data_IF_304897694602
#
_entry.id   IF_304897694602
#
_cell.length_a   1.000
_cell.length_b   1.000
_cell.length_c   1.000
_cell.angle_alpha   90.00
_cell.angle_beta   90.00
_cell.angle_gamma   90.00
#
_symmetry.space_group_name_H-M   'P 1'
#
loop_
_entity.id
_entity.type
_entity.pdbx_description
1 polymer ?
#
# COMPACT_ATOMS: atom_id res chain seq x y z
N UNK A 1 38.39 -50.75 -43.43
CA UNK A 1 38.18 -50.81 -44.63
C UNK A 1 36.77 -50.47 -44.71
N UNK A 2 35.67 -49.57 -45.58
CA UNK A 2 35.21 -49.61 -46.21
C UNK A 2 33.72 -49.39 -45.24
N UNK A 3 33.60 -48.13 -45.41
CA UNK A 3 31.99 -47.42 -45.27
C UNK A 3 30.82 -48.14 -46.27
N UNK A 4 29.99 -47.96 -45.59
CA UNK A 4 28.59 -47.49 -46.47
C UNK A 4 27.70 -46.46 -45.53
N UNK A 5 28.07 -45.12 -46.52
CA UNK A 5 27.19 -44.28 -47.02
C UNK A 5 25.61 -44.60 -46.90
N UNK A 6 24.59 -43.88 -45.91
CA UNK A 6 22.91 -43.64 -46.29
C UNK A 6 23.38 -42.44 -45.79
N UNK A 7 22.77 -41.37 -46.58
CA UNK A 7 22.86 -39.94 -47.16
C UNK A 7 21.00 -40.14 -46.79
N UNK A 8 20.34 -39.23 -46.24
CA UNK A 8 19.16 -38.70 -45.94
C UNK A 8 18.50 -37.54 -45.39
N UNK A 9 18.56 -36.21 -45.86
CA UNK A 9 17.47 -35.84 -45.24
C UNK A 9 17.74 -34.75 -43.77
N UNK A 10 18.95 -33.95 -43.70
CA UNK A 10 18.67 -32.63 -43.18
C UNK A 10 18.04 -31.22 -44.16
N UNK A 11 16.67 -31.15 -43.95
CA UNK A 11 15.97 -30.05 -44.23
C UNK A 11 16.61 -28.69 -44.39
N UNK A 12 17.72 -28.37 -45.42
CA UNK A 12 17.78 -27.11 -45.77
C UNK A 12 17.62 -25.80 -45.02
N UNK A 13 18.31 -25.29 -44.48
CA UNK A 13 18.36 -23.45 -43.49
C UNK A 13 18.41 -22.98 -44.82
N UNK A 14 17.02 -22.81 -45.11
CA UNK A 14 16.87 -21.38 -46.18
C UNK A 14 16.86 -20.19 -45.65
N UNK A 15 17.47 -19.50 -45.81
CA UNK A 15 18.02 -18.13 -45.57
C UNK A 15 17.00 -17.27 -46.02
N UNK A 16 16.54 -16.90 -44.79
CA UNK A 16 15.49 -15.57 -44.99
C UNK A 16 15.89 -14.18 -44.65
N UNK A 17 15.65 -13.92 -46.22
CA UNK A 17 16.25 -12.44 -46.94
C UNK A 17 15.16 -11.50 -46.11
N UNK A 18 15.76 -10.13 -45.72
CA UNK A 18 15.31 -9.42 -45.28
C UNK A 18 13.71 -8.47 -46.09
N UNK A 19 13.69 -8.72 -47.51
CA UNK A 19 12.83 -8.54 -48.27
C UNK A 19 11.70 -9.63 -48.40
N UNK A 20 11.25 -10.50 -47.94
CA UNK A 20 10.31 -11.57 -47.68
C UNK A 20 9.54 -11.36 -46.48
N UNK A 21 10.01 -10.50 -45.33
CA UNK A 21 9.30 -10.19 -44.32
C UNK A 21 8.80 -9.02 -44.40
N UNK A 22 8.81 -8.33 -45.34
CA UNK A 22 7.94 -7.00 -45.44
C UNK A 22 6.67 -7.26 -46.28
N UNK A 23 6.67 -7.96 -47.14
CA UNK A 23 5.89 -8.49 -48.10
C UNK A 23 4.27 -9.26 -47.57
N UNK A 24 4.32 -9.96 -46.38
CA UNK A 24 3.48 -10.46 -45.77
C UNK A 24 2.68 -9.47 -44.51
N UNK A 25 2.85 -8.17 -45.14
CA UNK A 25 1.62 -7.43 -43.92
C UNK A 25 0.25 -6.73 -44.97
N UNK A 26 0.83 -6.56 -46.31
CA UNK A 26 -0.16 -6.08 -46.82
C UNK A 26 -1.44 -6.69 -47.51
N UNK A 27 -2.57 -7.55 -46.94
CA UNK A 27 -3.86 -8.16 -47.26
C UNK A 27 -4.39 -9.03 -46.47
N UNK A 28 -5.80 -8.55 -46.32
CA UNK A 28 -6.99 -8.67 -45.70
C UNK A 28 -7.13 -8.95 -43.53
N UNK A 29 -7.98 -8.57 -43.97
CA UNK A 29 -9.51 -8.51 -43.16
C UNK A 29 -9.53 -8.97 -42.07
N UNK A 30 -10.31 -8.76 -41.11
CA UNK A 30 -11.54 -9.27 -40.27
C UNK A 30 -11.45 -10.59 -39.71
N UNK A 31 -12.04 -11.02 -38.27
CA UNK A 31 -12.49 -11.56 -37.49
C UNK A 31 -11.37 -12.80 -36.73
N UNK A 32 -11.27 -12.87 -35.61
CA UNK A 32 -10.21 -13.43 -34.86
C UNK A 32 -9.88 -12.99 -33.54
N UNK A 33 -11.03 -12.87 -32.40
CA UNK A 33 -10.97 -12.62 -31.45
C UNK A 33 -10.18 -13.55 -30.33
N UNK A 34 -8.64 -13.30 -30.00
CA UNK A 34 -8.19 -14.05 -29.61
C UNK A 34 -7.09 -12.79 -28.00
N UNK A 35 -7.50 -12.43 -27.22
CA UNK A 35 -6.44 -12.26 -26.39
C UNK A 35 -5.43 -11.42 -26.29
N UNK A 36 -5.75 -10.08 -26.51
CA UNK A 36 -5.07 -9.04 -26.27
C UNK A 36 -5.49 -8.07 -25.12
N UNK A 37 -5.50 -8.74 -23.43
CA UNK A 37 -5.70 -7.68 -22.22
C UNK A 37 -4.89 -6.78 -22.21
N UNK A 38 -4.63 -5.47 -23.05
CA UNK A 38 -3.99 -4.66 -23.10
C UNK A 38 -4.45 -3.31 -23.21
N UNK A 39 -4.38 -2.58 -22.04
CA UNK A 39 -4.76 -0.57 -22.43
C UNK A 39 -6.31 -0.21 -22.21
N UNK A 40 -6.81 -0.36 -21.80
CA UNK A 40 -8.08 0.13 -20.87
C UNK A 40 -7.54 1.87 -20.51
N UNK A 41 -6.59 2.81 -22.06
CA UNK A 41 -6.33 3.33 -21.81
C UNK A 41 -7.27 4.46 -23.86
N UNK A 42 -8.55 3.97 -23.63
CA UNK A 42 -9.08 5.19 -24.63
C UNK A 42 -10.87 4.52 -24.42
N UNK A 43 -11.14 3.34 -24.60
CA UNK A 43 -12.61 3.39 -25.17
C UNK A 43 -13.47 3.41 -24.07
N UNK A 44 -13.40 3.35 -23.01
CA UNK A 44 -14.43 3.77 -21.90
C UNK A 44 -14.14 5.84 -21.81
N UNK A 45 -13.22 6.09 -22.44
CA UNK A 45 -13.25 7.28 -22.77
C UNK A 45 -14.35 8.75 -23.55
N UNK A 46 -14.61 7.78 -24.56
CA UNK A 46 -15.05 8.17 -25.93
C UNK A 46 -17.17 8.18 -25.35
N UNK A 47 -17.37 7.49 -24.30
CA UNK A 47 -18.42 6.87 -24.02
C UNK A 47 -19.17 8.06 -22.65
N UNK A 48 -18.46 9.26 -22.28
CA UNK A 48 -18.42 9.97 -21.44
C UNK A 48 -18.77 11.36 -21.76
N UNK A 49 -19.80 12.01 -21.49
CA UNK A 49 -20.07 13.20 -21.88
C UNK A 49 -19.46 14.41 -20.45
N UNK A 50 -18.71 13.81 -19.82
CA UNK A 50 -17.94 15.08 -18.65
C UNK A 50 -16.93 15.40 -18.87
N UNK A 51 -17.28 16.94 -18.93
CA UNK A 51 -16.62 18.04 -18.87
C UNK A 51 -14.60 17.80 -18.48
N UNK A 52 -15.03 16.95 -17.21
CA UNK A 52 -13.22 17.01 -16.90
C UNK A 52 -13.03 15.71 -16.40
N UNK A 53 -12.02 14.89 -16.71
CA UNK A 53 -11.71 13.63 -16.30
C UNK A 53 -10.69 13.86 -15.18
N UNK A 54 -10.75 12.71 -14.42
CA UNK A 54 -9.62 12.45 -13.05
C UNK A 54 -9.05 10.74 -13.09
N UNK A 55 -8.07 10.73 -13.44
CA UNK A 55 -7.18 9.64 -13.27
C UNK A 55 -7.02 9.36 -11.57
N UNK A 56 -7.68 8.69 -10.79
CA UNK A 56 -7.40 8.31 -9.15
C UNK A 56 -7.15 6.82 -8.70
N UNK A 57 -5.56 7.14 -8.55
CA UNK A 57 -4.70 5.48 -7.91
C UNK A 57 -5.39 5.82 -6.64
N UNK A 58 -5.17 4.35 -5.87
CA UNK A 58 -5.43 3.86 -4.71
C UNK A 58 -5.22 2.87 -4.00
N UNK A 59 -5.07 2.24 -2.98
CA UNK A 59 -4.31 1.13 -2.29
C UNK A 59 -5.32 0.32 -1.42
N UNK A 60 -6.57 0.92 -1.35
CA UNK A 60 -7.27 0.40 -0.46
C UNK A 60 -7.85 -1.03 -0.43
N UNK A 61 -8.14 -1.74 0.10
CA UNK A 61 -8.74 -3.27 0.06
C UNK A 61 -9.79 -3.74 1.02
N UNK A 62 -10.34 -4.51 0.81
CA UNK A 62 -11.02 -5.13 2.14
C UNK A 62 -12.04 -4.48 2.59
N UNK A 63 -12.39 -4.01 3.82
CA UNK A 63 -13.61 -3.11 4.41
C UNK A 63 -13.28 -1.46 3.94
N UNK A 64 -11.77 -0.93 4.04
CA UNK A 64 -11.42 -0.14 3.54
C UNK A 64 -11.65 0.18 2.21
N UNK A 65 -11.62 -0.91 1.33
CA UNK A 65 -11.27 -0.65 -0.36
C UNK A 65 -13.03 -0.45 -0.66
N UNK A 66 -13.95 -0.86 0.28
CA UNK A 66 -15.68 -1.06 0.17
C UNK A 66 -15.67 0.64 0.92
N UNK A 67 -15.42 0.84 1.69
CA UNK A 67 -16.04 2.26 2.07
C UNK A 67 -15.40 3.41 0.77
N UNK A 68 -14.40 3.26 0.15
CA UNK A 68 -13.52 3.97 -0.89
C UNK A 68 -14.24 3.67 -1.90
N UNK A 69 -14.92 2.55 -2.60
CA UNK A 69 -15.65 2.39 -3.75
C UNK A 69 -17.11 3.85 -3.48
N UNK A 70 -17.44 3.09 -2.18
CA UNK A 70 -18.76 4.16 -1.72
C UNK A 70 -18.75 5.59 -1.62
N UNK A 71 -17.55 6.23 -1.00
CA UNK A 71 -17.12 6.99 -1.70
C UNK A 71 -16.54 7.88 -2.87
N UNK A 72 -16.31 6.88 -3.52
CA UNK A 72 -16.02 7.47 -5.25
C UNK A 72 -17.52 7.47 -6.07
N UNK A 73 -18.28 6.43 -5.75
CA UNK A 73 -19.76 6.42 -6.32
C UNK A 73 -20.69 7.54 -5.90
N UNK A 74 -20.51 7.84 -4.75
CA UNK A 74 -21.46 9.03 -4.18
C UNK A 74 -20.72 11.00 -4.75
N UNK A 75 -19.41 10.80 -5.14
CA UNK A 75 -18.89 11.71 -5.41
C UNK A 75 -18.95 11.76 -7.22
N UNK A 76 -19.09 10.61 -8.06
CA UNK A 76 -19.59 10.30 -9.38
C UNK A 76 -21.68 10.89 -9.39
N UNK A 77 -21.85 10.62 -8.39
CA UNK A 77 -23.09 10.81 -8.58
C UNK A 77 -24.03 12.80 -8.20
N UNK A 78 -22.94 12.46 -7.69
CA UNK A 78 -22.97 13.93 -7.25
C UNK A 78 -22.03 15.18 -8.58
N UNK A 79 -21.47 14.65 -8.88
CA UNK A 79 -20.88 15.24 -10.02
C UNK A 79 -20.48 14.86 -11.19
N UNK A 80 -21.79 14.85 -11.61
CA UNK A 80 -21.90 14.21 -13.39
C UNK A 80 -20.93 15.11 -14.47
N UNK A 81 -20.27 15.61 -14.03
CA UNK A 81 -19.54 16.49 -15.48
C UNK A 81 -18.22 16.38 -14.63
N UNK A 82 -17.70 15.48 -13.72
CA UNK A 82 -16.39 14.82 -13.47
C UNK A 82 -16.40 13.53 -13.37
N UNK A 83 -15.46 13.00 -14.64
CA UNK A 83 -15.39 11.21 -14.37
C UNK A 83 -14.53 11.00 -14.13
N UNK A 84 -14.62 10.64 -12.88
CA UNK A 84 -13.45 9.84 -11.50
C UNK A 84 -13.16 8.29 -12.63
N UNK A 85 -11.69 7.98 -12.68
CA UNK A 85 -11.40 6.66 -13.22
C UNK A 85 -10.76 6.39 -12.08
N UNK A 86 -11.31 5.39 -11.30
CA UNK A 86 -10.07 4.93 -10.29
C UNK A 86 -9.59 3.62 -10.42
N UNK A 87 -8.19 2.77 -9.98
CA UNK A 87 -7.70 1.83 -10.19
C UNK A 87 -6.99 1.51 -8.69
N UNK A 88 -7.23 0.74 -8.56
CA UNK A 88 -6.54 0.17 -6.55
C UNK A 88 -5.86 -0.69 -7.24
N UNK A 89 -4.67 -0.14 -6.31
CA UNK A 89 -3.41 -1.58 -7.08
C UNK A 89 -2.78 -1.89 -5.76
N UNK A 90 -2.26 -3.27 -5.60
CA UNK A 90 -1.74 -3.70 -4.43
C UNK A 90 -0.79 -2.97 -3.91
N UNK A 91 -0.93 -2.48 -2.48
CA UNK A 91 0.21 -2.05 -1.66
C UNK A 91 1.68 -2.51 -1.81
N UNK A 92 2.41 -1.86 -1.60
CA UNK A 92 3.66 -2.42 -1.04
C UNK A 92 4.66 -1.82 -2.14
N UNK A 93 5.52 -2.50 -2.32
CA UNK A 93 6.36 -2.21 -3.03
C UNK A 93 6.14 -1.77 -4.88
N UNK A 94 5.66 -2.81 -5.25
CA UNK A 94 5.07 -2.63 -6.91
C UNK A 94 4.37 -1.29 -7.03
N UNK A 95 3.48 -0.66 -5.64
CA UNK A 95 3.03 0.19 -6.10
C UNK A 95 3.32 1.90 -6.09
N UNK A 96 4.31 2.12 -4.75
CA UNK A 96 5.41 3.42 -5.06
C UNK A 96 6.34 3.54 -6.12
N UNK A 97 6.84 2.55 -6.45
CA UNK A 97 7.78 2.16 -7.28
C UNK A 97 6.90 2.85 -9.09
N UNK A 98 5.58 1.61 -9.07
CA UNK A 98 5.02 2.37 -10.48
C UNK A 98 4.58 3.55 -10.07
N UNK A 99 3.71 4.28 -9.11
CA UNK A 99 3.54 5.54 -8.90
C UNK A 99 4.86 6.58 -9.32
N UNK A 100 6.13 6.19 -8.62
CA UNK A 100 7.48 7.17 -8.86
C UNK A 100 7.73 7.41 -10.22
N UNK A 101 7.42 5.75 -10.93
CA UNK A 101 7.75 6.01 -12.22
C UNK A 101 7.13 6.45 -13.54
N UNK A 102 6.00 6.48 -12.97
CA UNK A 102 4.11 6.93 -13.55
C UNK A 102 4.72 8.38 -14.00
N UNK A 103 5.09 8.95 -12.72
CA UNK A 103 5.27 10.49 -12.45
C UNK A 103 6.41 10.87 -13.16
N UNK A 104 7.28 9.74 -13.24
CA UNK A 104 8.97 10.68 -13.88
C UNK A 104 8.54 10.61 -15.05
N UNK A 105 7.66 9.84 -15.78
CA UNK A 105 7.91 9.54 -17.47
C UNK A 105 6.66 9.85 -18.07
N UNK A 106 5.71 10.54 -16.53
CA UNK A 106 4.65 11.76 -17.72
C UNK A 106 3.07 11.24 -17.72
N UNK A 107 3.10 10.61 -17.01
CA UNK A 107 2.16 9.40 -17.18
C UNK A 107 1.26 9.21 -15.31
N UNK A 108 1.60 9.76 -14.71
CA UNK A 108 1.53 10.05 -13.31
C UNK A 108 -0.28 10.11 -13.40
N UNK A 109 -1.07 9.75 -12.58
CA UNK A 109 -2.42 9.87 -12.28
C UNK A 109 -2.48 11.07 -12.00
N UNK A 110 -3.95 11.40 -12.04
CA UNK A 110 -4.28 12.82 -11.32
C UNK A 110 -4.25 13.28 -9.87
N UNK A 111 -4.43 12.13 -9.02
CA UNK A 111 -5.06 12.34 -7.72
C UNK A 111 -4.22 10.93 -7.38
N UNK A 112 -3.30 10.60 -6.05
CA UNK A 112 -2.97 9.09 -5.69
C UNK A 112 -2.91 9.20 -4.45
N UNK A 113 -3.33 7.81 -3.79
CA UNK A 113 -3.15 7.21 -2.11
C UNK A 113 -1.67 7.21 -2.10
N UNK A 114 -0.73 8.12 -0.85
CA UNK A 114 0.30 7.26 -0.18
C UNK A 114 0.17 7.39 1.09
N UNK A 115 0.68 6.37 1.31
CA UNK A 115 1.53 6.66 3.04
C UNK A 115 2.08 8.06 3.16
N UNK A 116 2.27 8.36 4.29
CA UNK A 116 2.16 10.17 4.39
C UNK A 116 4.33 10.05 4.86
N UNK A 117 4.76 8.63 5.17
CA UNK A 117 6.29 8.69 5.26
C UNK A 117 6.79 8.47 4.49
N UNK A 118 6.12 8.12 2.99
CA UNK A 118 6.63 8.38 1.73
C UNK A 118 6.60 9.99 0.84
N UNK A 119 6.11 10.49 1.43
CA UNK A 119 5.94 11.76 0.56
C UNK A 119 7.31 12.99 0.65
N UNK A 120 8.18 12.91 1.75
CA UNK A 120 9.41 13.63 1.64
C UNK A 120 9.78 12.94 0.38
N UNK A 121 10.11 11.47 0.23
CA UNK A 121 10.78 10.98 -0.85
C UNK A 121 9.99 11.67 -1.93
N UNK A 122 9.09 11.89 -1.93
CA UNK A 122 8.37 12.26 -3.74
C UNK A 122 8.06 13.58 -3.82
N UNK A 123 8.04 14.35 -2.90
CA UNK A 123 7.87 16.29 -2.77
C UNK A 123 9.93 16.84 -3.85
N UNK A 124 10.59 16.28 -3.05
CA UNK A 124 12.00 17.02 -4.01
C UNK A 124 12.11 16.40 -5.19
N UNK A 125 11.38 15.57 -5.93
CA UNK A 125 12.05 14.95 -6.62
C UNK A 125 10.71 15.58 -7.97
N UNK A 126 10.00 16.58 -7.83
CA UNK A 126 9.18 17.22 -8.80
C UNK A 126 8.12 15.89 -8.86
N UNK A 127 7.68 14.71 -8.39
CA UNK A 127 6.59 13.61 -8.59
C UNK A 127 5.61 13.77 -7.83
N UNK A 128 5.22 15.08 -7.28
CA UNK A 128 4.00 15.56 -6.77
C UNK A 128 3.93 17.20 -7.01
N UNK A 129 2.80 17.75 -7.39
CA UNK A 129 2.80 19.01 -6.84
C UNK A 129 1.94 19.43 -5.62
N UNK A 130 2.44 20.62 -5.00
CA UNK A 130 1.58 20.79 -3.25
C UNK A 130 0.38 21.33 -3.94
N UNK A 131 -0.61 20.96 -2.92
CA UNK A 131 -1.85 21.95 -2.91
C UNK A 131 -2.24 22.98 -2.68
N UNK A 132 -3.00 23.83 -3.78
CA UNK A 132 -2.94 25.27 -3.19
C UNK A 132 -4.28 25.05 -2.49
N UNK A 133 -4.04 25.95 -1.42
CA UNK A 133 -4.53 25.75 0.26
C UNK A 133 -5.86 26.78 0.01
N UNK A 134 -5.60 27.76 -0.79
CA UNK A 134 -6.63 29.24 -0.68
C UNK A 134 -7.80 28.32 -1.89
N UNK A 135 -7.19 27.43 -2.63
CA UNK A 135 -8.15 26.72 -3.76
C UNK A 135 -9.30 25.62 -2.74
N UNK A 136 -8.31 24.87 -2.01
CA UNK A 136 -8.87 23.88 -1.00
C UNK A 136 -10.17 24.71 0.01
N UNK A 137 -9.74 26.05 0.39
CA UNK A 137 -10.50 26.93 1.25
C UNK A 137 -12.05 26.92 0.45
N UNK A 138 -11.94 27.15 -0.44
CA UNK A 138 -13.03 27.46 -1.25
C UNK A 138 -13.78 26.21 -1.61
N UNK A 139 -13.33 25.56 -1.66
CA UNK A 139 -14.19 24.27 -1.30
C UNK A 139 -13.94 23.68 -0.22
N UNK A 140 -14.00 24.05 0.89
CA UNK A 140 -14.23 23.88 1.81
C UNK A 140 -13.19 23.17 2.89
N UNK A 141 -12.40 23.02 2.57
CA UNK A 141 -10.96 21.88 3.31
C UNK A 141 -10.09 23.19 3.55
N UNK A 142 -9.82 22.80 5.36
CA UNK A 142 -9.47 24.06 5.94
C UNK A 142 -7.94 22.74 6.57
N UNK A 143 -6.85 23.36 6.71
CA UNK A 143 -6.40 22.76 8.27
C UNK A 143 -7.16 22.53 9.08
N UNK A 144 -7.55 23.61 10.15
CA UNK A 144 -8.65 23.34 10.85
C UNK A 144 -9.42 21.30 11.12
N UNK A 145 -9.53 21.64 9.73
CA UNK A 145 -10.70 20.11 9.73
C UNK A 145 -10.10 18.59 10.30
N UNK A 146 -8.36 18.72 10.22
CA UNK A 146 -7.31 17.86 10.14
C UNK A 146 -7.04 18.05 11.60
N UNK A 147 -6.52 16.67 12.30
CA UNK A 147 -5.69 16.79 13.22
C UNK A 147 -4.00 17.63 12.90
N UNK A 148 -3.65 18.15 13.82
CA UNK A 148 -2.46 19.44 13.13
C UNK A 148 -1.13 18.46 13.25
N UNK A 149 -0.78 18.11 13.56
CA UNK A 149 0.14 16.63 13.51
C UNK A 149 0.11 15.86 12.18
N UNK A 150 -1.14 15.05 11.88
CA UNK A 150 -1.40 15.14 10.71
C UNK A 150 -0.77 15.62 9.76
N UNK A 151 -1.28 17.11 9.86
CA UNK A 151 -1.54 18.16 8.67
C UNK A 151 -0.04 18.51 8.41
N UNK A 152 0.55 19.11 9.89
CA UNK A 152 1.97 18.81 9.20
C UNK A 152 3.22 18.15 9.01
N UNK A 153 2.62 17.39 8.94
CA UNK A 153 3.76 15.69 8.04
C UNK A 153 3.08 15.35 6.89
N UNK A 154 2.03 16.26 5.83
CA UNK A 154 1.98 16.59 5.07
C UNK A 154 2.53 17.56 4.13
N UNK A 155 3.51 18.95 5.58
CA UNK A 155 4.25 19.78 5.09
C UNK A 155 5.26 19.39 4.34
N UNK A 156 5.59 19.38 3.32
CA UNK A 156 7.32 19.71 3.10
C UNK A 156 8.13 20.67 2.59
N UNK A 157 8.54 21.34 2.97
CA UNK A 157 10.05 22.63 2.97
C UNK A 157 8.53 24.01 2.45
N UNK A 158 7.72 23.48 3.77
CA UNK A 158 6.40 24.97 3.96
C UNK A 158 5.20 24.48 2.81
N UNK A 159 5.23 24.01 1.91
CA UNK A 159 4.33 23.78 1.11
C UNK A 159 3.68 22.60 1.98
N UNK A 160 1.98 21.81 1.54
CA UNK A 160 1.70 21.05 1.39
C UNK A 160 1.25 20.33 0.73
N UNK A 161 1.86 18.87 0.74
CA UNK A 161 1.71 17.62 -0.54
C UNK A 161 0.78 17.11 -0.15
N UNK A 162 -0.12 16.38 0.54
CA UNK A 162 -0.62 15.69 1.14
C UNK A 162 -1.65 16.13 2.02
N UNK A 163 -2.90 15.36 1.93
CA UNK A 163 -4.26 16.06 2.35
C UNK A 163 -3.97 14.42 3.35
N UNK A 164 -4.65 14.60 4.81
CA UNK A 164 -4.69 13.02 5.49
C UNK A 164 -6.00 12.39 5.24
N UNK A 165 -6.33 11.05 4.73
CA UNK A 165 -7.26 10.75 4.35
C UNK A 165 -7.72 9.82 5.43
N UNK A 166 -6.84 9.05 5.94
CA UNK A 166 -6.98 7.87 6.73
C UNK A 166 -6.17 8.12 8.08
N UNK A 167 -6.25 7.03 9.18
CA UNK A 167 -4.96 6.99 9.89
C UNK A 167 -5.56 5.73 10.47
N UNK A 168 -4.36 4.55 10.47
CA UNK A 168 -4.62 3.22 11.49
C UNK A 168 -3.91 3.46 12.53
N UNK A 169 -4.19 2.57 13.75
CA UNK A 169 -3.77 2.64 15.21
C UNK A 169 -3.72 0.97 15.41
N UNK A 170 -2.35 0.29 15.85
CA UNK A 170 -1.95 -0.76 16.51
C UNK A 170 -3.43 -1.14 17.85
N UNK A 171 -4.20 -1.50 17.43
CA UNK A 171 -5.13 -2.58 18.62
C UNK A 171 -4.99 -4.08 18.96
N UNK A 172 -4.88 -3.77 20.03
CA UNK A 172 -5.44 -5.59 21.07
C UNK A 172 -6.77 -5.99 20.40
N UNK A 173 -7.26 -6.89 19.97
CA UNK A 173 -8.20 -7.44 19.89
C UNK A 173 -7.76 -8.63 20.55
N UNK A 174 -9.15 -9.38 21.69
CA UNK A 174 -9.29 -10.23 22.36
C UNK A 174 -10.29 -11.25 22.38
N UNK A 175 -10.45 -12.35 22.43
CA UNK A 175 -11.51 -13.43 22.95
C UNK A 175 -12.25 -13.02 24.52
N UNK A 176 -12.89 -12.26 24.40
CA UNK A 176 -13.54 -12.67 25.46
C UNK A 176 -14.10 -13.57 26.45
N UNK A 177 -14.81 -14.33 25.73
CA UNK A 177 -14.48 -15.96 26.14
C UNK A 177 -14.06 -16.48 26.80
N UNK A 178 -12.84 -16.45 26.03
CA UNK A 178 -11.18 -17.06 26.44
C UNK A 178 -10.94 -16.22 27.87
N UNK A 179 -10.74 -15.33 27.66
CA UNK A 179 -10.42 -14.35 28.95
C UNK A 179 -11.53 -14.88 29.87
N UNK A 180 -12.76 -14.66 29.52
CA UNK A 180 -13.39 -14.78 30.79
C UNK A 180 -13.39 -16.23 31.34
N UNK A 181 -13.20 -17.38 30.62
CA UNK A 181 -12.67 -18.87 31.43
C UNK A 181 -11.53 -19.19 31.86
N UNK A 182 -10.25 -18.04 31.39
CA UNK A 182 -9.05 -17.41 32.15
C UNK A 182 -8.93 -17.02 33.21
N UNK A 183 -10.50 -16.38 33.77
CA UNK A 183 -10.01 -15.41 34.93
C UNK A 183 -9.48 -14.27 34.75
N UNK A 184 -9.47 -13.79 33.38
CA UNK A 184 -8.69 -12.97 33.22
C UNK A 184 -9.89 -11.60 32.94
N UNK A 185 -10.94 -11.46 33.32
CA UNK A 185 -11.67 -10.57 33.19
C UNK A 185 -11.75 -9.49 34.44
N UNK A 186 -11.69 -7.95 34.16
CA UNK A 186 -12.39 -7.43 35.49
C UNK A 186 -13.86 -7.41 35.38
N UNK A 187 -14.13 -6.55 36.81
CA UNK A 187 -15.99 -6.43 37.18
C UNK A 187 -16.29 -6.04 35.67
N UNK A 188 -16.25 -5.33 35.27
CA UNK A 188 -16.94 -4.84 34.03
C UNK A 188 -16.56 -5.88 32.55
N UNK A 189 -15.93 -6.54 32.69
CA UNK A 189 -16.07 -8.30 31.74
C UNK A 189 -15.06 -7.06 30.83
N UNK A 190 -13.93 -6.97 31.25
CA UNK A 190 -12.51 -6.45 30.36
C UNK A 190 -11.41 -6.73 30.63
N UNK A 191 -10.62 -6.55 29.95
CA UNK A 191 -9.00 -7.26 30.10
C UNK A 191 -8.32 -5.47 30.33
N UNK A 192 -7.74 -6.12 31.77
CA UNK A 192 -7.17 -5.08 32.11
C UNK A 192 -5.68 -4.86 31.03
N UNK A 193 -5.29 -3.75 31.22
CA UNK A 193 -3.99 -3.90 30.40
C UNK A 193 -2.55 -3.94 31.31
N UNK A 194 -2.01 -4.94 30.76
CA UNK A 194 -0.71 -5.58 31.20
C UNK A 194 0.29 -4.33 31.57
N UNK A 195 0.91 -4.25 32.91
CA UNK A 195 1.72 -2.99 33.40
C UNK A 195 3.04 -3.79 33.16
N UNK A 196 3.29 -4.50 32.99
CA UNK A 196 4.52 -5.31 32.30
C UNK A 196 4.56 -6.14 31.29
N UNK A 197 5.94 -6.77 30.95
CA UNK A 197 6.06 -7.72 29.55
C UNK A 197 5.66 -9.00 30.46
N UNK A 198 6.09 -9.49 31.53
CA UNK A 198 5.76 -10.44 32.46
C UNK A 198 4.42 -10.50 32.74
N UNK A 199 3.55 -9.52 33.45
CA UNK A 199 2.25 -9.73 33.23
C UNK A 199 1.56 -9.84 31.40
N UNK A 200 2.44 -9.69 30.80
CA UNK A 200 1.65 -9.53 29.13
C UNK A 200 1.97 -10.91 28.93
N UNK A 201 2.81 -12.02 29.13
CA UNK A 201 3.09 -13.32 29.05
C UNK A 201 2.74 -14.17 30.15
N UNK A 202 1.70 -13.57 31.16
CA UNK A 202 0.94 -14.31 32.26
C UNK A 202 -0.30 -14.02 31.55
N UNK A 203 -0.91 -13.27 30.99
CA UNK A 203 -1.82 -13.35 30.51
C UNK A 203 -1.81 -14.47 29.26
N UNK A 204 -0.88 -14.04 28.49
CA UNK A 204 -1.09 -15.34 27.27
C UNK A 204 -1.12 -16.58 27.78
N UNK A 205 -0.26 -16.80 28.82
CA UNK A 205 -0.11 -18.20 29.38
C UNK A 205 -1.15 -18.70 29.87
N UNK A 206 -2.44 -17.60 30.56
CA UNK A 206 -3.45 -17.88 31.24
C UNK A 206 -4.50 -18.44 30.06
N UNK A 207 -4.60 -17.38 29.20
CA UNK A 207 -5.44 -17.89 27.88
C UNK A 207 -5.10 -19.17 27.23
N UNK A 208 -4.15 -19.60 26.87
CA UNK A 208 -3.06 -20.51 26.17
C UNK A 208 -3.85 -21.63 26.61
N UNK A 209 -4.00 -22.06 28.52
CA UNK A 209 -4.40 -22.94 28.89
C UNK A 209 -6.39 -22.96 28.12
N UNK A 210 -6.94 -22.31 27.97
CA UNK A 210 -8.15 -22.40 27.92
C UNK A 210 -8.35 -22.50 26.23
N UNK A 211 -7.70 -22.46 25.03
CA UNK A 211 -7.48 -22.60 23.63
C UNK A 211 -8.37 -24.55 23.64
N UNK A 212 -8.31 -24.51 22.59
CA UNK A 212 -8.42 -25.94 21.79
C UNK A 212 -7.02 -25.95 20.91
N UNK A 213 -7.23 -27.56 20.67
CA UNK A 213 -5.98 -27.89 19.71
C UNK A 213 -5.96 -26.68 18.47
N UNK A 214 -4.75 -26.58 18.02
CA UNK A 214 -4.39 -25.81 16.80
C UNK A 214 -4.73 -24.61 17.10
N UNK A 215 -5.45 -24.21 18.08
CA UNK A 215 -5.34 -22.27 18.37
C UNK A 215 -4.17 -21.53 18.77
N UNK A 216 -3.81 -20.93 18.16
CA UNK A 216 -2.94 -19.85 18.54
C UNK A 216 -3.23 -19.10 19.69
N UNK A 217 -2.40 -18.15 20.23
CA UNK A 217 -3.04 -17.68 21.61
C UNK A 217 -2.39 -16.18 21.25
N UNK A 218 -1.74 -15.86 20.06
CA UNK A 218 -1.44 -14.52 20.20
C UNK A 218 -1.32 -14.79 18.46
N UNK A 219 -2.31 -13.87 17.81
CA UNK A 219 -2.49 -14.01 16.51
C UNK A 219 -1.72 -12.06 15.91
N UNK A 220 -0.59 -12.40 15.05
CA UNK A 220 -0.16 -11.73 14.96
C UNK A 220 0.62 -11.76 13.06
N UNK A 221 0.40 -10.69 12.14
CA UNK A 221 0.90 -10.65 10.85
C UNK A 221 2.59 -10.64 10.85
N UNK A 222 2.73 -11.98 11.53
CA UNK A 222 4.76 -12.04 11.41
C UNK A 222 5.51 -11.84 10.17
N UNK A 223 4.82 -12.71 9.34
CA UNK A 223 5.21 -13.04 7.55
C UNK A 223 5.27 -11.67 7.00
N UNK A 224 4.58 -10.47 7.31
CA UNK A 224 5.35 -9.82 6.36
C UNK A 224 6.00 -8.24 7.27
N UNK A 225 7.15 -8.22 6.70
CA UNK A 225 8.28 -7.39 6.87
C UNK A 225 7.72 -6.19 7.75
N UNK A 226 6.88 -5.36 6.95
CA UNK A 226 6.27 -3.79 7.37
C UNK A 226 5.70 -4.08 8.93
N UNK A 227 4.55 -5.35 8.93
CA UNK A 227 4.32 -5.60 9.96
C UNK A 227 5.07 -5.65 11.15
N UNK A 228 6.43 -6.38 10.97
CA UNK A 228 7.69 -6.35 11.78
C UNK A 228 7.98 -5.09 12.08
N UNK A 229 8.35 -4.74 11.28
CA UNK A 229 8.99 -3.14 11.21
C UNK A 229 7.99 -2.45 12.79
N UNK A 230 6.87 -2.36 12.22
CA UNK A 230 5.51 -1.98 12.82
C UNK A 230 5.37 -2.05 14.96
N UNK A 231 5.62 -3.48 14.96
CA UNK A 231 5.24 -3.51 16.18
C UNK A 231 6.94 -3.48 17.05
N UNK A 232 8.34 -3.24 16.11
CA UNK A 232 9.57 -3.03 16.51
C UNK A 232 9.64 -1.57 17.03
N UNK A 233 9.07 -0.58 15.71
CA UNK A 233 9.15 0.68 16.74
C UNK A 233 8.21 1.18 17.26
N UNK A 234 6.95 0.22 17.73
CA UNK A 234 5.81 0.88 18.67
C UNK A 234 6.56 0.65 19.57
N UNK A 235 7.24 -0.52 19.99
CA UNK A 235 8.04 -1.34 21.45
C UNK A 235 9.50 -0.30 21.38
N UNK A 236 10.10 0.55 20.33
CA UNK A 236 11.48 0.76 20.67
C UNK A 236 10.69 2.25 20.61
N UNK A 237 9.70 2.89 20.82
CA UNK A 237 9.59 4.56 20.96
C UNK A 237 8.85 4.36 22.23
N UNK A 238 8.22 3.20 22.87
CA UNK A 238 7.57 2.98 24.21
C UNK A 238 8.82 2.95 25.43
N UNK A 239 10.08 2.36 24.78
CA UNK A 239 11.34 2.61 25.74
C UNK A 239 11.92 3.95 25.68
N UNK A 240 11.95 5.06 24.62
CA UNK A 240 11.77 6.37 24.44
C UNK A 240 12.90 5.68 23.75
N UNK A 241 12.96 5.30 22.47
CA UNK A 241 14.15 4.96 21.65
C UNK A 241 13.74 5.86 20.64
N UNK A 242 14.75 6.68 20.02
CA UNK A 242 14.80 7.78 18.80
C UNK A 242 15.36 7.60 17.40
N UNK A 243 15.48 7.51 16.79
CA UNK A 243 16.37 7.26 15.66
C UNK A 243 16.84 8.50 14.95
N UNK A 244 16.87 9.27 15.11
CA UNK A 244 17.89 10.68 14.66
C UNK A 244 17.54 12.46 15.95
N UNK A 245 18.04 12.98 16.15
CA UNK A 245 18.16 14.10 16.70
C UNK A 245 17.17 14.90 16.30
N UNK A 246 16.58 16.32 16.58
CA UNK A 246 15.79 17.08 16.34
C UNK A 246 15.99 17.59 14.53
N UNK A 247 17.58 17.96 14.56
CA UNK A 247 17.62 18.67 13.53
C UNK A 247 17.84 17.69 12.24
N UNK A 248 17.63 16.02 12.54
CA UNK A 248 17.97 14.98 11.31
C UNK A 248 19.51 14.89 11.14
N UNK A 249 20.41 15.42 11.98
CA UNK A 249 22.04 15.10 10.89
C UNK A 249 22.56 14.07 11.68
N UNK A 250 22.01 13.47 13.05
CA UNK A 250 22.66 12.47 13.82
C UNK A 250 21.81 11.53 13.98
N UNK A 251 22.58 10.40 14.14
CA UNK A 251 21.56 8.86 14.11
C UNK A 251 21.82 8.55 16.05
N UNK A 252 20.77 8.92 16.42
CA UNK A 252 20.67 8.56 17.73
C UNK A 252 20.33 7.41 18.60
N UNK A 253 20.35 6.26 17.58
CA UNK A 253 19.56 4.86 17.58
C UNK A 253 20.14 3.83 18.84
N UNK A 254 19.59 3.85 19.78
CA UNK A 254 19.83 3.06 21.04
C UNK A 254 19.86 1.77 20.73
N UNK A 255 21.03 0.55 20.65
CA UNK A 255 21.33 -0.59 20.29
C UNK A 255 20.54 -1.41 21.70
N UNK A 256 20.59 -0.95 22.61
CA UNK A 256 20.62 -1.60 23.80
C UNK A 256 18.64 -1.87 24.19
N UNK A 257 18.18 -0.15 23.95
CA UNK A 257 16.83 -0.95 23.79
C UNK A 257 16.28 -1.36 22.59
N UNK A 258 16.65 -1.48 21.51
CA UNK A 258 16.24 -2.19 20.26
C UNK A 258 16.90 -3.65 20.91
N UNK A 259 18.05 -3.90 21.44
CA UNK A 259 17.92 -5.96 21.84
C UNK A 259 17.12 -6.00 22.78
N UNK A 260 16.94 -5.20 23.66
CA UNK A 260 15.27 -5.51 24.70
C UNK A 260 14.71 -5.65 23.71
N UNK A 261 13.37 -5.09 23.01
CA UNK A 261 12.54 -5.18 21.73
C UNK A 261 12.58 -6.35 21.55
N UNK A 262 13.83 -6.67 20.63
CA UNK A 262 14.36 -8.25 19.74
C UNK A 262 14.21 -9.52 20.87
N UNK A 263 14.20 -9.24 22.36
CA UNK A 263 14.57 -9.62 23.10
C UNK A 263 12.82 -10.49 23.85
N UNK A 264 11.88 -9.07 23.54
CA UNK A 264 10.92 -9.61 23.72
C UNK A 264 9.72 -10.45 22.93
N UNK A 265 10.22 -9.84 21.55
CA UNK A 265 10.11 -10.41 20.28
C UNK A 265 10.86 -12.28 20.42
N UNK A 266 11.64 -12.49 20.97
CA UNK A 266 11.73 -13.81 20.95
C UNK A 266 11.02 -14.66 21.84
N UNK A 267 10.55 -13.92 23.20
CA UNK A 267 10.01 -14.87 24.29
C UNK A 267 8.23 -15.19 23.55
#
# INVERSE_FOLDING_TARGET
MGRPDLNDGYPNRGDLNRRNVLAALGGLTVAGSLGFAALGTGADALASSARTRVRYWNLFQGGDGTNQVAMVDAFRKEHPDIAVKDSTLTWGGPYYTKLAMAAAGNRAPDLAVMHQGRVPGFAPGRLLDPWDIDLLAKYGVRETDFNPVLWKRGVVGGKLYALPLDIHVQLCFYRKDVCKKAGLLDADGRLPAAGSTDEWFGILKAAKKQLKNGQQTLGLHASDQNFAWWFFVAFYQQLGGGYFNDDQTDVTFDTDKATEVLEFFRK
#
